data_IF_342104342661
#
_entry.id   IF_342104342661
#
_cell.length_a   1.000
_cell.length_b   1.000
_cell.length_c   1.000
_cell.angle_alpha   90.00
_cell.angle_beta   90.00
_cell.angle_gamma   90.00
#
_symmetry.space_group_name_H-M   'P 1'
#
loop_
_entity.id
_entity.type
_entity.pdbx_description
1 polymer ?
#
# COMPACT_ATOMS: atom_id res chain seq x y z
N UNK A 1 -6.62 -0.43 -6.63
CA UNK A 1 -6.14 -1.43 -6.04
C UNK A 1 -7.22 -1.89 -4.68
N UNK A 2 -8.31 -1.35 -4.26
CA UNK A 2 -9.37 -2.08 -3.25
C UNK A 2 -9.96 -3.53 -4.46
N UNK A 3 -10.14 -3.34 -5.74
CA UNK A 3 -10.40 -4.67 -6.48
C UNK A 3 -9.25 -5.24 -6.08
N UNK A 4 -7.89 -5.33 -6.14
CA UNK A 4 -6.93 -6.26 -6.19
C UNK A 4 -7.04 -6.87 -4.54
N UNK A 5 -7.62 -6.12 -3.71
CA UNK A 5 -7.41 -6.06 -2.26
C UNK A 5 -8.94 -7.54 -2.36
N UNK A 6 -9.92 -7.22 -3.07
CA UNK A 6 -11.31 -7.97 -2.80
C UNK A 6 -10.46 -9.34 -3.71
N UNK A 7 -10.21 -9.39 -4.93
CA UNK A 7 -9.59 -10.67 -5.37
C UNK A 7 -8.93 -11.48 -4.34
N UNK A 8 -7.49 -10.79 -3.92
CA UNK A 8 -6.93 -11.55 -3.30
C UNK A 8 -7.23 -12.29 -1.91
N UNK A 9 -8.33 -11.72 -1.21
CA UNK A 9 -9.21 -11.93 -0.26
C UNK A 9 -10.01 -13.30 -0.18
N UNK A 10 -10.49 -12.71 -1.14
CA UNK A 10 -11.35 -14.32 -1.76
C UNK A 10 -10.80 -15.69 -2.37
N UNK A 11 -9.40 -15.11 -2.97
CA UNK A 11 -8.56 -16.30 -3.33
C UNK A 11 -7.71 -16.62 -1.89
N UNK A 12 -7.43 -16.17 -1.06
CA UNK A 12 -7.23 -16.48 0.35
C UNK A 12 -8.57 -17.94 1.13
N UNK A 13 -9.42 -17.26 1.16
CA UNK A 13 -10.53 -17.92 1.91
C UNK A 13 -10.57 -18.99 1.18
N UNK A 14 -11.05 -19.71 -0.29
CA UNK A 14 -10.88 -20.30 -1.54
C UNK A 14 -9.35 -21.57 -0.73
N UNK A 15 -8.74 -20.75 -0.90
CA UNK A 15 -7.22 -21.15 -0.49
C UNK A 15 -7.65 -22.05 0.87
N UNK A 16 -7.79 -21.07 2.03
CA UNK A 16 -7.69 -22.11 3.35
C UNK A 16 -8.86 -22.72 3.03
N UNK A 17 -10.16 -22.58 2.91
CA UNK A 17 -11.58 -24.00 2.68
C UNK A 17 -10.78 -24.73 2.33
N UNK A 18 -9.97 -25.48 1.05
CA UNK A 18 -9.76 -26.25 -0.03
C UNK A 18 -8.20 -26.94 0.57
N UNK A 19 -7.38 -26.16 1.50
CA UNK A 19 -6.67 -27.02 2.60
C UNK A 19 -7.01 -27.04 4.01
N UNK A 20 -7.97 -26.29 4.42
CA UNK A 20 -8.23 -26.55 5.71
C UNK A 20 -9.68 -27.78 5.93
N UNK A 21 -10.29 -27.77 4.33
CA UNK A 21 -11.19 -29.24 3.89
C UNK A 21 -9.90 -30.46 4.08
N UNK A 22 -8.65 -29.92 4.24
CA UNK A 22 -7.65 -31.58 4.29
C UNK A 22 -6.92 -31.63 5.35
N UNK A 23 -7.68 -30.73 6.58
CA UNK A 23 -7.16 -30.67 8.38
C UNK A 23 -8.34 -30.93 9.31
N UNK A 24 -9.56 -31.14 8.84
CA UNK A 24 -10.22 -31.68 9.32
C UNK A 24 -10.48 -32.97 10.20
N UNK A 25 -9.45 -33.05 9.92
CA UNK A 25 -8.87 -34.75 10.90
C UNK A 25 -7.81 -34.72 11.56
N UNK A 26 -7.66 -33.62 11.99
CA UNK A 26 -6.76 -33.79 13.56
C UNK A 26 -6.95 -32.77 13.97
N UNK A 27 -8.02 -32.87 14.94
CA UNK A 27 -7.74 -32.00 16.21
C UNK A 27 -6.43 -31.80 16.90
N UNK A 28 -5.53 -31.24 16.91
CA UNK A 28 -5.08 -30.87 17.76
C UNK A 28 -5.35 -30.14 18.72
N UNK A 29 -4.65 -30.12 20.07
CA UNK A 29 -5.56 -29.14 20.83
C UNK A 29 -5.10 -27.35 20.59
N UNK A 30 -5.57 -26.44 21.09
CA UNK A 30 -5.09 -25.07 20.81
C UNK A 30 -3.70 -25.20 21.48
N UNK A 31 -2.73 -24.97 20.46
CA UNK A 31 -1.73 -24.28 20.05
C UNK A 31 -1.56 -23.34 20.88
N UNK A 32 -1.02 -23.15 22.15
CA UNK A 32 -0.68 -21.66 22.52
C UNK A 32 0.22 -20.71 21.48
N UNK A 33 -0.69 -19.39 21.13
CA UNK A 33 -0.26 -19.22 19.92
C UNK A 33 1.89 -18.51 19.77
N UNK A 34 1.98 -19.95 19.07
CA UNK A 34 3.37 -19.70 19.18
C UNK A 34 3.94 -18.33 18.10
N UNK A 35 4.63 -18.04 19.28
CA UNK A 35 4.80 -16.26 19.02
C UNK A 35 6.18 -16.26 17.70
N UNK A 36 5.27 -16.11 16.75
CA UNK A 36 6.38 -16.45 15.81
C UNK A 36 7.03 -15.28 15.77
N UNK A 37 8.29 -15.52 15.52
CA UNK A 37 9.56 -13.80 15.32
C UNK A 37 9.02 -13.10 14.19
N UNK A 38 9.37 -12.19 14.45
CA UNK A 38 9.36 -10.94 13.71
C UNK A 38 10.24 -11.37 12.49
N UNK A 39 9.74 -11.00 11.10
CA UNK A 39 10.66 -11.24 10.66
C UNK A 39 11.75 -10.52 10.39
N UNK A 40 13.06 -11.19 10.23
CA UNK A 40 14.82 -10.50 10.14
C UNK A 40 14.42 -9.64 9.23
N UNK A 41 16.03 -8.58 9.30
CA UNK A 41 16.49 -7.62 8.21
C UNK A 41 16.87 -8.54 6.91
N UNK A 42 17.39 -9.50 7.31
CA UNK A 42 17.65 -10.52 5.95
C UNK A 42 16.74 -11.02 5.27
N UNK A 43 15.23 -11.49 5.84
CA UNK A 43 14.73 -11.83 5.30
C UNK A 43 13.61 -10.27 4.43
N UNK A 44 13.46 -9.17 4.83
CA UNK A 44 12.80 -8.55 4.41
C UNK A 44 13.75 -7.85 3.45
N UNK A 45 15.03 -7.82 2.76
CA UNK A 45 16.11 -7.87 2.41
C UNK A 45 15.65 -8.29 0.99
N UNK A 46 15.48 -9.68 0.95
CA UNK A 46 15.09 -10.51 0.63
C UNK A 46 13.55 -10.76 -0.19
N UNK A 47 12.89 -10.46 0.46
CA UNK A 47 11.50 -9.72 0.52
C UNK A 47 11.53 -8.80 -0.61
N UNK A 48 12.47 -7.43 0.03
CA UNK A 48 12.01 -6.18 -1.09
C UNK A 48 12.99 -6.76 -2.44
N UNK A 49 14.21 -7.55 -2.83
CA UNK A 49 14.78 -8.04 -4.10
C UNK A 49 14.30 -8.33 -4.34
N UNK A 50 13.27 -9.75 -4.17
CA UNK A 50 12.05 -9.95 -4.70
C UNK A 50 10.91 -9.73 -5.40
N UNK A 51 10.08 -8.42 -4.72
CA UNK A 51 9.85 -7.69 -4.89
C UNK A 51 9.99 -6.78 -6.17
N UNK A 52 11.10 -6.05 -6.01
CA UNK A 52 11.67 -5.74 -7.14
C UNK A 52 12.23 -6.33 -8.22
N UNK A 53 12.30 -7.43 -8.45
CA UNK A 53 12.58 -8.40 -9.56
C UNK A 53 11.47 -8.79 -10.08
N UNK A 54 10.80 -9.29 -9.47
CA UNK A 54 8.76 -9.60 -9.98
C UNK A 54 8.38 -8.41 -10.37
N UNK A 55 8.47 -6.98 -9.64
CA UNK A 55 7.84 -5.87 -10.43
C UNK A 55 8.66 -5.29 -11.45
N UNK A 56 9.87 -5.80 -11.94
CA UNK A 56 10.58 -5.45 -13.19
C UNK A 56 10.23 -6.44 -14.43
N UNK A 57 9.82 -7.91 -13.98
CA UNK A 57 9.31 -8.76 -14.99
C UNK A 57 7.91 -8.68 -15.66
N UNK A 58 7.21 -8.04 -14.23
CA UNK A 58 5.99 -7.79 -14.79
C UNK A 58 5.51 -6.66 -15.65
N UNK A 59 6.65 -5.69 -15.25
CA UNK A 59 6.50 -4.02 -16.32
C UNK A 59 7.13 -4.32 -17.54
N UNK A 60 8.11 -5.66 -17.85
CA UNK A 60 8.12 -5.93 -19.40
C UNK A 60 6.91 -6.03 -20.04
N UNK A 61 5.71 -6.77 -19.32
CA UNK A 61 4.98 -7.13 -20.12
C UNK A 61 3.62 -6.04 -20.26
N UNK A 62 3.71 -5.32 -18.74
CA UNK A 62 2.60 -4.00 -18.73
C UNK A 62 3.33 -2.99 -17.82
N UNK A 63 3.84 -2.09 -18.72
CA UNK A 63 4.34 -1.00 -18.61
C UNK A 63 3.68 -0.01 -17.68
N UNK A 64 4.39 0.66 -17.14
CA UNK A 64 3.75 1.61 -16.25
C UNK A 64 2.85 2.85 -16.46
N UNK A 65 1.75 2.58 -15.81
CA UNK A 65 0.83 3.71 -16.48
C UNK A 65 -0.41 2.51 -17.57
N UNK A 66 -0.03 1.22 -17.78
CA UNK A 66 -0.99 0.54 -18.51
C UNK A 66 -1.97 -0.29 -17.62
N UNK A 67 -3.36 -0.10 -18.00
CA UNK A 67 -4.29 -0.76 -16.68
C UNK A 67 -5.00 -1.72 -17.50
N UNK A 68 -5.15 -2.70 -17.30
CA UNK A 68 -5.59 -4.00 -17.37
C UNK A 68 -7.33 -4.14 -16.53
N UNK A 69 -8.26 -3.39 -17.16
CA UNK A 69 -9.99 -3.62 -16.05
C UNK A 69 -9.82 -3.14 -14.97
N UNK A 70 -9.18 -1.61 -14.87
CA UNK A 70 -8.60 -1.05 -13.59
C UNK A 70 -7.84 -1.38 -12.97
N UNK A 71 -7.28 -2.37 -13.38
CA UNK A 71 -5.98 -3.00 -12.39
C UNK A 71 -4.43 -2.82 -12.95
N UNK A 72 -3.68 -1.87 -12.08
CA UNK A 72 -2.20 -2.04 -13.12
C UNK A 72 -1.43 -3.20 -12.24
N UNK A 73 -1.04 -4.33 -13.37
CA UNK A 73 -0.57 -5.29 -13.59
C UNK A 73 0.56 -5.38 -13.07
N UNK A 74 1.92 -4.33 -13.39
CA UNK A 74 2.97 -3.67 -13.31
C UNK A 74 3.44 -3.53 -11.64
N UNK A 75 2.56 -3.62 -10.66
CA UNK A 75 2.65 -2.92 -9.27
C UNK A 75 2.21 -4.38 -8.75
N UNK A 76 1.78 -5.73 -9.13
CA UNK A 76 1.12 -6.61 -8.49
C UNK A 76 2.15 -7.54 -7.47
N UNK A 77 3.80 -7.74 -7.91
CA UNK A 77 4.58 -8.22 -7.08
C UNK A 77 4.57 -7.41 -5.48
N UNK A 78 4.41 -5.77 -5.60
CA UNK A 78 4.08 -4.97 -4.27
C UNK A 78 2.80 -5.64 -3.73
N UNK A 79 2.18 -5.75 -4.15
CA UNK A 79 0.58 -6.01 -3.88
C UNK A 79 0.00 -7.49 -3.09
N UNK A 80 1.13 -8.73 -3.79
CA UNK A 80 0.93 -9.60 -3.89
C UNK A 80 1.49 -9.88 -2.44
N UNK A 81 2.96 -8.98 -2.70
CA UNK A 81 4.15 -9.28 -0.96
C UNK A 81 3.34 -9.07 0.33
N UNK A 82 2.86 -7.19 -0.32
CA UNK A 82 2.05 -6.74 1.25
C UNK A 82 0.98 -7.14 1.54
N UNK A 83 -0.10 -7.82 0.70
CA UNK A 83 -1.01 -9.00 1.00
C UNK A 83 -0.87 -10.30 2.51
N UNK A 84 -0.01 -10.91 1.13
CA UNK A 84 0.62 -12.22 1.90
C UNK A 84 1.26 -12.47 3.51
N UNK A 85 2.09 -10.78 3.37
CA UNK A 85 2.47 -10.56 4.63
C UNK A 85 1.03 -9.62 5.83
N UNK A 86 0.75 -8.85 5.07
CA UNK A 86 -0.77 -8.42 6.42
C UNK A 86 -1.67 -9.95 6.29
N UNK A 87 -2.22 -10.47 5.60
CA UNK A 87 -2.75 -12.10 5.91
C UNK A 87 -1.83 -12.53 6.91
N UNK A 88 -0.42 -13.16 6.99
CA UNK A 88 0.47 -13.43 8.24
C UNK A 88 0.36 -12.83 9.45
N UNK A 89 0.85 -12.10 9.28
CA UNK A 89 0.80 -10.73 10.73
C UNK A 89 -0.79 -10.19 11.12
N UNK A 90 -1.87 -10.11 10.63
CA UNK A 90 -2.53 -9.93 10.94
C UNK A 90 -3.00 -10.97 12.51
N UNK A 91 -3.06 -12.60 12.51
CA UNK A 91 -3.29 -13.17 13.46
C UNK A 91 -2.13 -12.93 14.67
N UNK A 92 -1.35 -12.53 14.82
CA UNK A 92 -0.55 -12.62 16.10
C UNK A 92 -0.60 -11.27 16.29
N UNK A 93 -0.72 -10.25 15.61
CA UNK A 93 -0.97 -8.60 15.57
C UNK A 93 0.22 -8.29 14.97
N UNK A 94 0.92 -8.95 14.20
CA UNK A 94 2.28 -8.10 14.04
C UNK A 94 2.53 -7.18 13.78
N UNK A 95 1.86 -5.84 13.21
CA UNK A 95 2.20 -4.88 12.47
C UNK A 95 2.41 -3.77 13.53
N UNK A 96 1.47 -4.58 15.02
CA UNK A 96 1.25 -3.19 16.29
C UNK A 96 2.66 -3.42 16.97
N UNK A 97 3.53 -4.41 16.53
CA UNK A 97 4.98 -5.03 17.19
C UNK A 97 6.19 -4.70 16.92
N UNK A 98 6.10 -3.54 15.56
CA UNK A 98 7.22 -3.67 15.10
C UNK A 98 8.41 -3.09 15.45
N UNK A 99 9.69 -4.06 15.47
CA UNK A 99 10.88 -3.39 16.16
C UNK A 99 11.48 -2.05 15.81
N UNK A 100 12.15 -1.07 16.86
CA UNK A 100 12.19 0.05 16.72
C UNK A 100 13.60 -0.13 15.84
N UNK A 101 14.18 -0.75 16.10
CA UNK A 101 15.63 -1.00 15.58
C UNK A 101 16.07 -1.52 14.35
N UNK A 102 15.17 -2.24 14.05
CA UNK A 102 14.59 -2.46 12.07
C UNK A 102 13.52 -1.26 11.72
N UNK A 103 12.91 -0.39 12.22
CA UNK A 103 12.04 0.80 11.72
C UNK A 103 12.71 1.80 11.53
N UNK A 104 14.31 2.01 12.60
CA UNK A 104 15.18 3.16 12.09
C UNK A 104 16.19 2.82 11.30
N UNK A 105 16.96 1.49 10.84
CA UNK A 105 17.37 0.65 9.56
C UNK A 105 16.67 1.21 8.34
N UNK A 106 15.56 0.70 8.39
CA UNK A 106 15.05 1.23 6.84
C UNK A 106 14.24 2.01 6.75
N UNK A 107 14.23 3.02 7.57
CA UNK A 107 13.90 4.46 7.26
C UNK A 107 15.18 5.08 7.05
N UNK A 108 16.21 4.92 7.51
CA UNK A 108 17.77 5.20 6.76
C UNK A 108 17.94 4.67 5.22
N UNK A 109 17.57 3.22 4.93
CA UNK A 109 17.76 2.80 3.38
C UNK A 109 16.72 3.61 3.19
N UNK A 110 15.18 3.42 3.39
CA UNK A 110 14.66 4.45 2.44
C UNK A 110 15.08 6.14 2.79
N UNK A 111 15.83 6.51 2.97
CA UNK A 111 16.04 8.26 2.91
C UNK A 111 17.70 8.21 2.28
N UNK A 112 18.28 6.85 2.10
CA UNK A 112 19.18 6.77 0.95
C UNK A 112 19.22 6.40 -0.10
N UNK A 113 17.65 5.80 -0.42
CA UNK A 113 17.04 5.24 -1.16
C UNK A 113 16.85 6.28 -2.59
N UNK A 114 15.60 7.26 -1.71
CA UNK A 114 14.67 8.05 -1.88
C UNK A 114 15.39 8.85 -3.05
N UNK A 115 16.52 9.64 -3.09
CA UNK A 115 16.78 10.36 -3.97
C UNK A 115 17.87 9.19 -5.08
N UNK A 116 17.59 8.33 -4.94
CA UNK A 116 18.50 7.29 -6.31
C UNK A 116 17.13 7.48 -7.29
N UNK A 117 16.29 7.87 -7.15
CA UNK A 117 15.53 7.40 -8.24
C UNK A 117 15.29 8.53 -9.44
N UNK A 118 14.77 10.02 -8.44
CA UNK A 118 15.58 11.22 -9.22
C UNK A 118 16.60 11.54 -9.84
N UNK A 119 17.68 11.00 -8.81
CA UNK A 119 18.83 11.03 -9.70
C UNK A 119 19.20 10.42 -10.55
N UNK A 120 18.73 9.38 -10.96
CA UNK A 120 18.61 8.04 -12.34
C UNK A 120 17.87 8.49 -13.16
N UNK A 121 16.91 9.10 -13.22
CA UNK A 121 16.42 9.80 -14.02
C UNK A 121 16.80 11.22 -14.62
N UNK A 122 17.74 11.83 -13.77
CA UNK A 122 18.23 13.05 -14.22
C UNK A 122 19.90 12.66 -14.72
N UNK A 123 20.39 11.62 -14.43
CA UNK A 123 21.49 10.95 -15.16
C UNK A 123 21.46 10.47 -16.31
N UNK A 124 19.91 9.48 -16.58
CA UNK A 124 19.90 9.14 -17.75
C UNK A 124 19.22 10.01 -18.94
N UNK A 125 19.03 11.48 -18.97
CA UNK A 125 19.55 12.35 -19.66
C UNK A 125 20.48 12.90 -20.45
N UNK A 126 21.30 12.44 -19.56
CA UNK A 126 22.92 12.99 -19.95
C UNK A 126 23.62 11.22 -20.78
N UNK A 127 23.46 10.00 -20.11
CA UNK A 127 23.60 9.16 -20.22
C UNK A 127 22.56 8.02 -21.20
N UNK A 128 22.71 7.77 -22.40
CA UNK A 128 21.57 6.85 -22.97
C UNK A 128 21.74 6.00 -22.36
N UNK A 129 23.20 5.34 -22.39
CA UNK A 129 23.29 3.76 -21.66
C UNK A 129 22.33 3.66 -20.53
N UNK A 130 22.28 4.46 -19.28
CA UNK A 130 21.14 4.35 -18.47
C UNK A 130 20.00 4.56 -18.89
N UNK A 131 19.42 4.48 -19.99
CA UNK A 131 17.89 5.16 -20.31
C UNK A 131 17.05 3.48 -20.68
N UNK A 132 16.09 3.07 -20.45
CA UNK A 132 15.25 2.25 -20.77
C UNK A 132 15.19 1.06 -19.56
N UNK A 133 15.81 -0.22 -20.12
CA UNK A 133 16.02 -1.34 -18.81
C UNK A 133 16.74 -1.03 -17.84
N UNK A 134 17.77 -0.39 -17.70
CA UNK A 134 18.55 0.09 -16.68
C UNK A 134 17.76 0.69 -15.69
N UNK A 135 17.21 1.94 -16.32
CA UNK A 135 15.88 2.69 -15.62
C UNK A 135 15.01 1.93 -14.79
N UNK A 136 14.31 1.55 -15.68
CA UNK A 136 13.48 0.41 -15.52
C UNK A 136 13.64 -0.67 -14.48
N UNK A 137 14.62 -1.14 -14.38
CA UNK A 137 15.22 -2.02 -13.33
C UNK A 137 15.78 -0.76 -11.79
N UNK A 138 16.06 -0.23 -11.97
CA UNK A 138 16.59 0.96 -10.89
C UNK A 138 15.19 1.06 -10.27
N UNK A 139 14.09 1.55 -11.29
CA UNK A 139 12.79 1.72 -10.86
C UNK A 139 12.22 1.02 -9.83
N UNK A 140 12.25 -0.49 -10.59
CA UNK A 140 11.31 -1.57 -9.78
C UNK A 140 11.88 -1.87 -8.45
N UNK A 141 13.65 -2.02 -8.24
CA UNK A 141 14.27 -2.35 -7.30
C UNK A 141 14.33 -1.16 -5.88
N UNK A 142 14.08 0.26 -6.56
CA UNK A 142 14.58 1.07 -5.78
C UNK A 142 12.51 0.86 -4.88
N UNK A 143 11.65 1.01 -5.68
CA UNK A 143 10.56 1.12 -4.67
C UNK A 143 9.87 0.30 -3.41
N UNK A 144 10.56 -1.33 -3.73
CA UNK A 144 10.36 -1.80 -2.46
C UNK A 144 10.90 -1.38 -1.44
N UNK A 145 12.27 -0.41 -1.33
CA UNK A 145 13.02 0.00 -0.72
C UNK A 145 12.90 1.02 0.43
N UNK A 146 11.81 1.77 -0.80
CA UNK A 146 11.75 3.10 -0.22
C UNK A 146 9.94 2.86 0.53
N UNK A 147 9.56 2.13 0.18
CA UNK A 147 7.96 1.67 0.61
C UNK A 147 8.08 0.92 1.80
N UNK A 148 9.25 0.03 2.01
CA UNK A 148 9.54 -0.62 2.90
C UNK A 148 9.68 0.44 4.64
N UNK A 149 10.40 1.34 3.98
CA UNK A 149 11.12 2.21 5.25
C UNK A 149 10.00 3.17 5.87
N UNK A 150 9.14 3.87 4.57
CA UNK A 150 7.96 4.52 4.70
C UNK A 150 7.17 3.48 5.71
N UNK A 151 6.50 2.38 5.16
CA UNK A 151 5.47 1.71 6.34
C UNK A 151 5.77 1.54 7.39
N UNK A 152 6.79 0.78 7.86
CA UNK A 152 7.70 0.61 9.17
C UNK A 152 7.86 1.45 9.61
N UNK A 153 8.27 2.19 9.07
CA UNK A 153 8.18 3.92 10.09
C UNK A 153 6.69 4.02 10.51
N UNK A 154 6.07 4.47 9.86
CA UNK A 154 4.22 4.82 10.08
C UNK A 154 3.59 3.79 11.06
N UNK A 155 4.36 2.54 10.50
CA UNK A 155 3.78 1.28 11.38
C UNK A 155 4.03 1.92 13.13
N UNK A 156 5.83 1.73 13.51
CA UNK A 156 6.06 1.96 14.45
C UNK A 156 5.44 3.16 15.44
N UNK A 157 5.53 4.30 14.40
CA UNK A 157 5.33 5.57 15.01
C UNK A 157 3.71 5.67 15.33
N UNK A 158 2.80 5.39 15.02
CA UNK A 158 1.62 4.67 14.87
C UNK A 158 1.32 3.97 16.25
N UNK A 159 2.14 2.72 16.21
CA UNK A 159 1.72 1.36 17.26
C UNK A 159 2.70 1.81 18.63
N UNK A 160 3.47 3.26 18.51
CA UNK A 160 4.37 3.07 19.97
C UNK A 160 3.98 4.52 20.25
N UNK A 161 2.61 5.34 19.72
CA UNK A 161 2.05 6.47 20.91
C UNK A 161 1.91 6.24 21.97
N UNK A 162 1.97 7.21 22.96
CA UNK A 162 2.16 6.58 24.53
C UNK A 162 0.19 7.62 24.69
N UNK A 163 -0.02 8.07 23.60
CA UNK A 163 -1.31 9.16 23.77
C UNK A 163 -2.36 8.45 23.13
N UNK A 164 -3.46 8.36 23.50
CA UNK A 164 -4.50 7.85 23.05
C UNK A 164 -4.90 8.81 21.83
N UNK A 165 -5.78 8.36 20.61
CA UNK A 165 -5.96 8.96 19.74
C UNK A 165 -6.90 10.00 20.10
N UNK A 166 -7.06 11.15 19.12
CA UNK A 166 -8.10 12.48 19.31
C UNK A 166 -9.46 11.98 18.81
N UNK A 167 -10.51 12.21 19.02
CA UNK A 167 -11.73 12.69 18.04
C UNK A 167 -11.93 12.88 16.57
N UNK A 168 -11.05 13.87 16.30
CA UNK A 168 -10.92 13.51 14.71
C UNK A 168 -9.74 12.68 14.64
N UNK A 169 -8.97 12.24 15.23
CA UNK A 169 -8.05 11.23 14.33
C UNK A 169 -8.72 10.19 14.61
N UNK A 170 -9.72 9.85 15.47
CA UNK A 170 -10.91 8.53 15.46
C UNK A 170 -11.57 8.54 13.93
N UNK A 171 -12.19 9.99 14.63
CA UNK A 171 -13.28 9.98 13.25
C UNK A 171 -12.16 9.48 11.25
N UNK A 172 -11.05 10.25 11.50
CA UNK A 172 -10.40 10.16 10.24
C UNK A 172 -10.28 8.56 9.97
N UNK A 173 -9.64 8.27 10.99
CA UNK A 173 -9.44 6.85 11.03
C UNK A 173 -10.47 5.82 10.58
N UNK A 174 -11.76 6.19 11.40
CA UNK A 174 -12.73 5.34 10.74
C UNK A 174 -13.35 5.71 9.51
N UNK A 175 -13.25 6.50 8.79
CA UNK A 175 -13.47 7.20 7.40
C UNK A 175 -12.33 6.73 6.26
N UNK A 176 -11.06 6.41 7.01
CA UNK A 176 -10.17 6.33 5.92
C UNK A 176 -10.14 5.04 4.48
N UNK A 177 -10.73 4.10 4.88
CA UNK A 177 -10.95 3.20 3.92
C UNK A 177 -12.08 3.54 2.78
N UNK A 178 -13.56 4.09 3.46
CA UNK A 178 -14.47 4.81 2.76
C UNK A 178 -13.99 5.65 1.58
N UNK A 179 -13.14 6.22 2.17
CA UNK A 179 -12.70 7.94 1.61
C UNK A 179 -11.59 7.26 0.17
N UNK A 180 -11.27 6.16 0.91
CA UNK A 180 -10.09 5.49 -0.26
C UNK A 180 -10.79 4.89 -1.35
N UNK A 181 -12.20 4.11 -0.94
CA UNK A 181 -13.02 3.82 -2.49
C UNK A 181 -13.37 5.06 -2.93
N UNK A 182 -13.94 5.86 -2.38
CA UNK A 182 -15.21 6.90 -2.97
C UNK A 182 -14.14 7.93 -3.99
N UNK A 183 -13.11 8.30 -3.40
CA UNK A 183 -12.06 9.29 -4.15
C UNK A 183 -11.82 9.12 -5.59
N UNK A 184 -12.07 8.38 -6.50
CA UNK A 184 -11.80 8.51 -7.34
C UNK A 184 -12.70 9.24 -8.68
N UNK A 185 -14.10 8.71 -7.86
CA UNK A 185 -15.33 9.06 -9.10
C UNK A 185 -15.72 10.30 -7.77
N UNK A 186 -15.29 10.94 -7.01
CA UNK A 186 -15.39 12.16 -6.50
C UNK A 186 -14.90 13.17 -6.96
N UNK A 187 -13.39 12.87 -7.25
CA UNK A 187 -12.46 13.75 -7.63
C UNK A 187 -12.61 13.73 -9.05
N UNK A 188 -13.18 13.27 -10.21
CA UNK A 188 -13.65 13.23 -11.33
C UNK A 188 -14.42 14.36 -11.92
N UNK A 189 -15.86 13.57 -10.54
CA UNK A 189 -16.66 14.82 -10.68
C UNK A 189 -16.46 16.37 -10.27
N UNK A 190 -15.53 16.73 -9.44
CA UNK A 190 -14.99 17.56 -9.28
C UNK A 190 -14.50 18.41 -10.33
N UNK A 191 -13.31 17.91 -10.70
CA UNK A 191 -12.45 18.11 -11.83
C UNK A 191 -13.35 18.78 -13.19
N UNK A 192 -14.53 17.88 -13.37
CA UNK A 192 -15.36 18.14 -14.15
C UNK A 192 -15.88 19.19 -14.67
N UNK A 193 -16.67 19.26 -13.22
CA UNK A 193 -17.56 20.16 -12.90
C UNK A 193 -17.28 21.64 -13.14
N UNK A 194 -15.97 21.94 -13.02
CA UNK A 194 -14.88 23.35 -13.53
C UNK A 194 -13.88 23.48 -14.54
N UNK A 195 -14.12 22.22 -15.10
CA UNK A 195 -12.73 22.01 -16.44
C UNK A 195 -13.05 23.32 -17.02
N UNK A 196 -14.30 23.92 -17.32
CA UNK A 196 -14.22 24.80 -18.35
C UNK A 196 -13.33 26.62 -18.14
N UNK A 197 -13.38 26.62 -16.77
CA UNK A 197 -12.30 27.92 -16.04
C UNK A 197 -11.28 27.50 -16.01
N UNK A 198 -11.00 29.21 -16.56
CA UNK A 198 -9.35 28.89 -16.85
C UNK A 198 -8.59 29.05 -15.66
N UNK A 199 -7.55 28.63 -15.38
CA UNK A 199 -6.71 28.68 -13.90
C UNK A 199 -5.39 27.99 -14.55
N UNK A 200 -4.38 28.47 -13.84
CA UNK A 200 -2.76 28.02 -13.49
C UNK A 200 -3.07 26.53 -13.49
N UNK A 201 -2.24 25.74 -13.10
CA UNK A 201 -2.87 24.35 -13.13
C UNK A 201 -2.18 24.06 -11.66
N UNK A 202 -1.69 24.87 -10.73
CA UNK A 202 -1.03 24.59 -9.31
C UNK A 202 -2.55 25.14 -8.69
N UNK A 203 -2.98 26.14 -9.05
CA UNK A 203 -4.63 26.85 -8.53
C UNK A 203 -5.91 25.63 -8.73
N UNK A 204 -5.50 24.88 -10.08
CA UNK A 204 -6.56 23.99 -9.92
C UNK A 204 -6.09 22.72 -9.62
N UNK A 205 -4.99 21.99 -9.13
CA UNK A 205 -4.13 21.26 -8.16
C UNK A 205 -4.66 21.41 -6.57
N UNK A 206 -4.45 22.26 -6.08
CA UNK A 206 -4.90 23.23 -5.00
C UNK A 206 -6.57 22.79 -4.33
N UNK A 207 -7.06 23.68 -5.28
CA UNK A 207 -8.84 23.44 -5.21
C UNK A 207 -9.05 22.49 -5.57
N UNK A 208 -8.80 21.34 -6.56
CA UNK A 208 -9.54 20.50 -6.88
C UNK A 208 -8.95 19.50 -5.69
N UNK A 209 -8.35 19.51 -5.18
CA UNK A 209 -7.64 18.52 -4.31
C UNK A 209 -8.46 18.35 -2.84
N UNK A 210 -8.31 20.23 -2.96
CA UNK A 210 -8.94 20.52 -1.00
C UNK A 210 -10.37 20.14 -1.35
N UNK A 211 -11.06 20.51 -2.20
CA UNK A 211 -12.36 20.30 -2.36
C UNK A 211 -12.97 18.75 -2.20
N UNK A 212 -11.75 17.68 -3.16
CA UNK A 212 -11.97 16.29 -3.18
C UNK A 212 -11.98 15.54 -1.54
N UNK A 213 -10.99 16.32 -1.20
CA UNK A 213 -10.70 16.03 0.39
C UNK A 213 -11.54 16.19 1.06
N UNK A 214 -12.22 17.41 1.02
CA UNK A 214 -13.67 17.41 1.84
C UNK A 214 -14.63 16.84 1.71
N UNK A 215 -15.13 17.13 0.53
CA UNK A 215 -16.08 16.14 -0.34
C UNK A 215 -15.96 14.72 0.46
N UNK A 216 -14.87 13.95 0.03
CA UNK A 216 -14.33 12.44 0.52
C UNK A 216 -14.44 12.59 2.22
N UNK A 217 -14.31 13.45 2.83
CA UNK A 217 -14.58 13.58 4.54
C UNK A 217 -15.68 13.30 4.71
N UNK A 218 -17.01 14.14 4.24
CA UNK A 218 -17.78 14.28 4.64
C UNK A 218 -18.88 13.33 4.24
N UNK A 219 -18.69 13.03 2.67
CA UNK A 219 -19.43 11.99 2.08
C UNK A 219 -19.55 10.00 2.34
N UNK A 220 -18.00 10.15 2.79
CA UNK A 220 -17.67 8.69 3.97
C UNK A 220 -18.21 8.90 5.10
N UNK A 221 -17.87 10.03 6.00
CA UNK A 221 -19.13 10.19 7.11
C UNK A 221 -20.54 9.82 7.15
N UNK A 222 -21.26 10.25 6.09
CA UNK A 222 -22.37 9.89 5.78
C UNK A 222 -22.50 8.48 5.19
N UNK A 223 -21.86 7.81 4.60
CA UNK A 223 -21.47 5.97 4.09
C UNK A 223 -21.50 5.18 5.73
N UNK A 224 -20.46 5.57 6.46
CA UNK A 224 -19.86 5.12 7.73
C UNK A 224 -21.07 5.25 8.67
N UNK A 225 -22.02 6.19 8.36
CA UNK A 225 -23.23 6.11 9.70
C UNK A 225 -24.15 5.15 8.99
N UNK A 226 -24.53 4.66 7.28
CA UNK A 226 -25.32 3.42 7.21
C UNK A 226 -24.92 1.61 7.91
N UNK A 227 -25.70 1.58 9.08
CA UNK A 227 -25.46 0.07 9.63
C UNK A 227 -25.06 -1.15 8.31
N UNK A 228 -24.87 -1.06 7.58
CA UNK A 228 -24.66 -2.42 6.44
C UNK A 228 -23.36 -1.75 6.04
N UNK A 229 -23.01 -0.54 5.64
CA UNK A 229 -21.68 0.14 4.87
C UNK A 229 -20.88 0.08 5.97
N UNK A 230 -20.94 0.30 7.41
CA UNK A 230 -20.11 0.24 8.58
C UNK A 230 -19.64 -0.63 8.99
N UNK A 231 -20.19 -2.07 8.73
CA UNK A 231 -19.78 -3.51 8.78
C UNK A 231 -18.55 -4.10 7.48
N UNK A 232 -18.25 -3.18 6.50
CA UNK A 232 -17.49 -3.31 5.56
C UNK A 232 -16.41 -2.15 5.55
N UNK A 233 -16.59 -1.44 5.62
CA UNK A 233 -15.63 0.08 5.70
C UNK A 233 -15.40 0.59 7.33
#
# INVERSE_FOLDING_TARGET
FAQALLIFAVAAVVWSRAVAGRRHRTEAPARSPQRRPWPSNKALAIAAAATGLGAFVLRQSWPVGVNVWGLQLGYFASYVVLFAFGFVAAAPRWLEQVPEAQARLWRRVAYVAFPLLPAAYFFAKAMPVLAGKPLDAIYAFWEPLVAWGIILTLLHRFASRARPLGTTERRLGRRAYAMYIIHPPVLVAIALAWRQVQAPQLVKFAVTGSLTCLACYLLAGLLVSVPGVRRIV
#
